data_IF_110439057717
#
_entry.id   IF_110439057717
#
_cell.length_a   1.000
_cell.length_b   1.000
_cell.length_c   1.000
_cell.angle_alpha   90.00
_cell.angle_beta   90.00
_cell.angle_gamma   90.00
#
_symmetry.space_group_name_H-M   'P 1'
#
loop_
_entity.id
_entity.type
_entity.pdbx_description
1 polymer ?
#
# COMPACT_ATOMS: atom_id res chain seq x y z
N UNK A 1 -7.54 17.84 -0.23
CA UNK A 1 -7.08 16.44 0.24
C UNK A 1 -5.62 16.08 -0.21
N UNK A 2 -4.70 15.16 0.51
CA UNK A 2 -3.15 15.48 -0.26
C UNK A 2 -3.46 14.37 -1.35
N UNK A 3 -4.60 13.50 -1.52
CA UNK A 3 -4.70 12.18 -2.78
C UNK A 3 -5.01 13.50 -4.25
N UNK A 4 -5.93 14.39 -3.28
CA UNK A 4 -6.18 15.23 -4.75
C UNK A 4 -5.36 16.45 -5.09
N UNK A 5 -4.31 16.70 -4.11
CA UNK A 5 -3.22 17.71 -4.33
C UNK A 5 -2.57 16.69 -6.03
N UNK A 6 -2.08 15.58 -5.74
CA UNK A 6 -1.13 15.14 -6.40
C UNK A 6 -2.18 13.98 -7.70
N UNK A 7 -3.24 14.63 -7.89
CA UNK A 7 -3.99 14.19 -9.22
C UNK A 7 -4.18 12.61 -9.00
N UNK A 8 -3.91 11.49 -7.97
CA UNK A 8 -3.75 10.22 -7.59
C UNK A 8 -4.77 9.13 -8.38
N UNK A 9 -4.58 8.39 -9.71
CA UNK A 9 -5.38 7.74 -10.27
C UNK A 9 -5.79 6.31 -9.71
N UNK A 10 -5.30 6.08 -8.24
CA UNK A 10 -4.73 4.93 -7.94
C UNK A 10 -4.14 5.09 -6.14
N UNK A 11 -5.26 4.90 -5.16
CA UNK A 11 -4.45 4.55 -3.98
C UNK A 11 -4.48 3.34 -3.05
N UNK A 12 -3.26 2.78 -3.03
CA UNK A 12 -3.44 1.61 -2.66
C UNK A 12 -3.28 1.62 -1.08
N UNK A 13 -3.47 1.49 0.16
CA UNK A 13 -3.52 1.19 1.61
C UNK A 13 -3.06 -0.36 2.35
N UNK A 14 -1.70 0.09 2.71
CA UNK A 14 -1.25 -0.71 3.57
C UNK A 14 -1.90 -0.83 5.20
N UNK A 15 -2.38 -1.83 5.45
CA UNK A 15 -3.40 -1.85 6.48
C UNK A 15 -3.06 -3.76 6.68
N UNK A 16 -2.89 -4.17 7.39
CA UNK A 16 -2.32 -5.44 8.09
C UNK A 16 -3.79 -6.55 8.91
N UNK A 17 -4.94 -5.18 9.54
CA UNK A 17 -5.83 -5.52 10.45
C UNK A 17 -7.19 -5.75 9.02
N UNK A 18 -7.06 -4.97 8.35
CA UNK A 18 -8.33 -4.51 7.37
C UNK A 18 -7.95 -4.73 5.94
N UNK A 19 -6.65 -5.26 5.29
CA UNK A 19 -6.58 -4.91 3.88
C UNK A 19 -6.80 -7.20 3.45
N UNK A 20 -6.66 -6.76 2.15
CA UNK A 20 -6.81 -7.90 1.44
C UNK A 20 -5.51 -8.64 1.55
N UNK A 21 -4.97 -9.86 1.88
CA UNK A 21 -3.83 -10.03 1.33
C UNK A 21 -3.70 -10.91 -0.18
N UNK A 22 -2.52 -9.78 -0.70
CA UNK A 22 -1.66 -9.77 -1.80
C UNK A 22 -0.34 -9.90 -2.00
N UNK A 23 0.36 -10.78 -3.05
CA UNK A 23 1.75 -11.14 -3.21
C UNK A 23 2.32 -9.56 -3.66
N UNK A 24 3.39 -9.55 -4.09
CA UNK A 24 4.18 -8.65 -4.18
C UNK A 24 3.82 -8.18 -5.86
N UNK A 25 4.06 -9.61 -7.30
CA UNK A 25 3.40 -8.89 -7.91
C UNK A 25 1.97 -8.82 -8.71
N UNK A 26 0.77 -8.59 -7.47
CA UNK A 26 -0.29 -8.17 -7.76
C UNK A 26 0.06 -6.82 -7.50
N UNK A 27 0.69 -6.09 -6.62
CA UNK A 27 1.03 -4.58 -6.23
C UNK A 27 2.01 -3.64 -7.19
N UNK A 28 2.75 -4.48 -7.73
CA UNK A 28 3.53 -4.31 -9.24
C UNK A 28 2.77 -3.96 -10.15
N UNK A 29 1.58 -5.11 -10.60
CA UNK A 29 0.27 -4.61 -11.52
C UNK A 29 -0.45 -3.49 -11.38
N UNK A 30 -0.93 -3.79 -10.16
CA UNK A 30 -1.07 -2.44 -9.95
C UNK A 30 -0.80 -1.14 -10.29
N UNK A 31 0.56 -0.60 -9.88
CA UNK A 31 1.42 0.10 -10.05
C UNK A 31 2.05 0.52 -11.38
N UNK A 32 1.50 -0.36 -12.32
CA UNK A 32 1.83 -0.41 -13.34
C UNK A 32 1.13 -0.21 -14.51
N UNK A 33 -0.22 -0.20 -14.12
CA UNK A 33 -1.23 0.24 -14.88
C UNK A 33 -1.81 1.12 -14.55
N UNK A 34 -1.46 2.05 -13.68
CA UNK A 34 -1.99 3.09 -13.04
C UNK A 34 -0.86 4.28 -13.65
N UNK A 35 -0.71 5.50 -13.96
CA UNK A 35 0.12 6.92 -13.98
C UNK A 35 0.64 7.17 -12.73
N UNK A 36 -0.21 7.44 -11.73
CA UNK A 36 -0.28 8.02 -10.55
C UNK A 36 -0.58 6.91 -9.64
N UNK A 37 -0.03 6.11 -9.06
CA UNK A 37 -0.45 5.19 -7.40
C UNK A 37 -0.05 6.04 -5.83
N UNK A 38 -0.74 6.30 -5.66
CA UNK A 38 -0.43 6.66 -3.68
C UNK A 38 -0.17 5.28 -3.13
N UNK A 39 1.03 5.42 -2.49
CA UNK A 39 1.29 3.95 -1.44
C UNK A 39 0.55 4.61 -0.16
N UNK A 40 -0.06 4.17 0.68
CA UNK A 40 -0.38 4.91 1.68
C UNK A 40 -0.01 3.47 2.47
N UNK A 41 1.15 4.26 3.75
CA UNK A 41 1.19 3.24 4.59
C UNK A 41 0.36 4.07 5.99
N UNK A 42 -0.15 2.91 7.19
CA UNK A 42 -0.52 3.39 8.50
C UNK A 42 1.07 3.86 8.98
N UNK A 43 0.74 4.87 10.52
CA UNK A 43 1.70 4.86 11.79
C UNK A 43 2.02 3.69 12.38
N UNK A 44 2.83 3.86 13.18
CA UNK A 44 3.41 2.95 13.98
C UNK A 44 3.24 1.95 14.72
N UNK A 45 2.01 2.83 15.73
CA UNK A 45 0.88 2.37 16.37
C UNK A 45 -0.41 1.71 15.81
N UNK A 46 -0.92 1.99 14.99
CA UNK A 46 -2.00 1.01 14.52
C UNK A 46 -2.52 1.23 13.00
N UNK A 47 -2.70 0.22 12.28
CA UNK A 47 -3.48 0.24 11.12
C UNK A 47 -4.74 1.08 10.78
N UNK A 48 -4.64 1.67 10.02
CA UNK A 48 -5.43 2.51 9.26
C UNK A 48 -6.99 2.43 10.01
N UNK A 49 -7.65 3.08 9.71
CA UNK A 49 -9.04 2.50 10.70
C UNK A 49 -9.71 2.57 9.30
N UNK A 50 -11.63 2.51 9.96
CA UNK A 50 -12.23 1.53 8.91
C UNK A 50 -12.72 3.00 7.50
N UNK A 51 -12.59 4.03 8.51
CA UNK A 51 -12.60 5.42 7.68
C UNK A 51 -11.66 6.46 6.74
N UNK A 52 -10.94 5.44 7.05
CA UNK A 52 -9.63 5.77 6.29
C UNK A 52 -9.28 4.85 5.06
N UNK A 53 -9.81 3.53 5.65
CA UNK A 53 -9.68 2.39 4.04
C UNK A 53 -10.54 2.79 2.68
N UNK A 54 -11.55 3.85 2.91
CA UNK A 54 -12.64 4.18 2.03
C UNK A 54 -11.71 5.08 0.81
N UNK A 55 -10.65 5.69 1.07
CA UNK A 55 -9.68 6.49 0.24
C UNK A 55 -9.12 5.89 -0.57
N UNK A 56 -9.07 4.61 -0.89
CA UNK A 56 -8.28 3.29 -1.45
C UNK A 56 -8.95 1.57 -1.51
N UNK A 57 -8.01 1.07 -2.11
CA UNK A 57 -7.87 -0.39 -2.08
C UNK A 57 -6.91 -0.77 -0.96
N UNK A 58 -7.82 -1.33 0.51
CA UNK A 58 -6.78 -1.54 1.21
C UNK A 58 -6.23 -3.37 0.74
N UNK A 59 -4.80 -3.14 1.14
CA UNK A 59 -3.67 -4.58 1.10
C UNK A 59 -2.99 -4.64 2.25
N UNK A 60 -2.39 -6.08 2.41
CA UNK A 60 -1.24 -6.34 2.94
C UNK A 60 -0.84 -7.25 2.07
N UNK A 61 0.93 -6.75 2.35
CA UNK A 61 1.74 -7.65 1.54
C UNK A 61 2.35 -8.82 2.48
N UNK A 62 2.18 -9.78 1.80
CA UNK A 62 2.28 -11.62 2.29
C UNK A 62 3.56 -12.25 2.15
N UNK A 63 4.72 -11.53 2.96
CA UNK A 63 6.00 -12.50 3.11
C UNK A 63 6.37 -12.58 4.26
N UNK A 64 6.37 -12.23 5.53
CA UNK A 64 6.65 -13.21 6.64
C UNK A 64 5.57 -13.54 7.58
N UNK A 65 5.76 -14.17 8.42
CA UNK A 65 5.01 -15.01 9.66
C UNK A 65 4.41 -14.13 10.48
N UNK A 66 4.15 -12.66 10.20
CA UNK A 66 3.94 -12.19 10.69
C UNK A 66 3.79 -10.44 9.89
N UNK A 67 3.15 -9.42 10.32
CA UNK A 67 3.32 -7.97 10.02
C UNK A 67 4.60 -7.55 10.79
N UNK A 68 5.43 -6.81 9.67
CA UNK A 68 6.52 -6.18 9.89
C UNK A 68 7.09 -4.96 10.43
N UNK A 69 5.50 -3.74 10.35
CA UNK A 69 5.61 -2.49 10.49
C UNK A 69 5.29 -1.98 9.19
N UNK A 70 4.83 -0.61 9.32
CA UNK A 70 5.04 0.01 7.74
C UNK A 70 5.98 0.15 7.67
N UNK A 71 6.90 0.78 7.78
CA UNK A 71 8.49 1.00 7.53
C UNK A 71 9.17 -0.05 6.89
N UNK A 72 9.00 -1.19 7.40
CA UNK A 72 9.56 -2.35 6.63
C UNK A 72 9.01 -2.73 5.78
N UNK A 73 7.94 -2.60 5.99
CA UNK A 73 6.80 -3.14 4.06
C UNK A 73 6.82 -1.94 3.69
N UNK A 74 6.63 -0.82 3.46
CA UNK A 74 7.47 -0.05 2.38
C UNK A 74 8.49 0.10 1.89
N UNK A 75 9.41 0.16 2.79
CA UNK A 75 11.40 -0.34 2.75
C UNK A 75 10.88 -1.54 1.26
N UNK A 76 10.23 -2.80 1.42
CA UNK A 76 10.35 -3.81 0.98
C UNK A 76 9.04 -3.45 -0.60
N UNK A 77 8.55 -3.16 -0.36
CA UNK A 77 7.79 -2.63 -1.28
C UNK A 77 8.02 -1.97 -2.53
N UNK A 78 8.68 -0.45 -1.75
CA UNK A 78 9.43 0.31 -2.86
C UNK A 78 10.91 -0.12 -3.55
N UNK A 79 11.33 -1.23 -2.25
CA UNK A 79 12.48 -2.05 -3.01
C UNK A 79 12.30 -2.92 -4.14
N UNK A 80 11.24 -3.54 -4.50
CA UNK A 80 10.69 -4.84 -5.33
C UNK A 80 9.96 -3.40 -6.34
N UNK A 81 9.37 -2.16 -6.27
CA UNK A 81 8.98 -1.52 -6.93
C UNK A 81 10.34 -0.84 -7.96
N UNK A 82 11.40 -0.75 -7.31
CA UNK A 82 12.46 0.32 -8.13
C UNK A 82 12.79 -0.66 -9.78
N UNK A 83 12.89 -2.03 -9.59
CA UNK A 83 12.86 -2.81 -10.72
C UNK A 83 12.20 -2.78 -11.74
N UNK A 84 10.51 -1.65 -11.66
CA UNK A 84 9.73 -1.38 -12.36
C UNK A 84 9.25 -0.07 -12.50
N UNK A 85 10.06 0.59 -12.00
CA UNK A 85 9.60 2.04 -11.95
C UNK A 85 11.15 3.09 -12.62
#
# INVERSE_FOLDING_TARGET
DVIELFNVDKTIIFSYAHGERREIEDIIGIVRNHNRTALVFGGSEGSPRKDELGLGVPVYYANANGWLGPVAEAAIILYALKKYI
#
